data_IF_148190488827
#
_entry.id   IF_148190488827
#
_cell.length_a   1.000
_cell.length_b   1.000
_cell.length_c   1.000
_cell.angle_alpha   90.00
_cell.angle_beta   90.00
_cell.angle_gamma   90.00
#
_symmetry.space_group_name_H-M   'P 1'
#
loop_
_entity.id
_entity.type
_entity.pdbx_description
1 polymer ?
#
# COMPACT_ATOMS: atom_id res chain seq x y z
N UNK A 1 -10.63 27.77 2.62
CA UNK A 1 -10.43 28.93 3.95
C UNK A 1 -9.48 27.39 4.51
N UNK A 2 -8.51 28.74 5.11
CA UNK A 2 -7.38 28.25 6.26
C UNK A 2 -7.97 28.80 7.65
N UNK A 3 -7.58 28.08 9.09
CA UNK A 3 -7.98 28.81 10.31
C UNK A 3 -6.53 28.48 10.66
N UNK A 4 -6.07 29.59 11.74
CA UNK A 4 -5.19 29.43 12.30
C UNK A 4 -5.75 29.24 13.81
N UNK A 5 -4.75 28.01 14.25
CA UNK A 5 -5.22 27.45 15.62
C UNK A 5 -4.92 28.04 16.39
N UNK A 6 -4.03 29.35 16.04
CA UNK A 6 -2.88 29.53 17.63
C UNK A 6 -3.54 31.40 17.78
N UNK A 7 -4.93 30.85 16.90
CA UNK A 7 -5.89 32.47 17.31
C UNK A 7 -7.23 31.71 17.32
N UNK A 8 -7.62 30.87 16.80
CA UNK A 8 -8.84 30.19 16.69
C UNK A 8 -8.63 29.06 17.10
N UNK A 9 -8.29 28.91 18.86
CA UNK A 9 -8.06 27.88 19.65
C UNK A 9 -9.72 27.03 19.95
N UNK A 10 -10.32 27.53 19.88
CA UNK A 10 -11.75 27.45 20.68
C UNK A 10 -12.29 26.32 19.31
N UNK A 11 -12.56 27.38 18.52
CA UNK A 11 -12.59 26.67 16.69
C UNK A 11 -12.00 25.26 16.62
N UNK A 12 -10.60 25.13 16.40
CA UNK A 12 -9.97 23.97 16.32
C UNK A 12 -10.13 23.10 17.28
N UNK A 13 -10.42 23.35 18.93
CA UNK A 13 -10.39 22.25 19.67
C UNK A 13 -12.40 21.49 19.42
N UNK A 14 -13.09 22.48 19.19
CA UNK A 14 -14.54 22.15 18.68
C UNK A 14 -14.47 21.23 17.34
N UNK A 15 -13.57 21.45 16.32
CA UNK A 15 -13.92 20.07 15.48
C UNK A 15 -12.01 18.87 16.03
N UNK A 16 -11.67 18.70 17.04
CA UNK A 16 -10.47 17.83 17.39
C UNK A 16 -9.49 18.15 17.06
N UNK A 17 -9.01 19.47 16.63
CA UNK A 17 -7.76 19.70 15.54
C UNK A 17 -6.68 19.27 16.40
N UNK A 18 -5.85 18.00 16.64
CA UNK A 18 -4.55 17.51 17.54
C UNK A 18 -3.44 17.55 16.61
N UNK A 19 -3.16 17.82 15.31
CA UNK A 19 -2.07 18.15 14.69
C UNK A 19 -2.14 18.99 13.51
N UNK A 20 -1.05 19.46 13.66
CA UNK A 20 -1.07 20.53 12.37
C UNK A 20 -0.56 19.93 10.71
N UNK A 21 -0.56 20.08 10.00
CA UNK A 21 -1.70 20.96 9.17
C UNK A 21 -2.92 19.75 9.32
N UNK A 22 -4.04 20.24 9.83
CA UNK A 22 -5.31 19.28 9.46
C UNK A 22 -6.33 19.84 8.54
N UNK A 23 -6.47 18.82 7.38
CA UNK A 23 -7.45 19.16 6.32
C UNK A 23 -8.56 18.14 7.39
N UNK A 24 -10.00 18.91 6.54
CA UNK A 24 -11.25 18.70 6.84
C UNK A 24 -12.04 18.99 5.63
N UNK A 25 -13.34 18.39 4.92
CA UNK A 25 -14.32 18.25 4.40
C UNK A 25 -15.68 18.74 5.47
N UNK A 26 -16.12 19.69 4.73
CA UNK A 26 -17.57 20.09 5.19
C UNK A 26 -18.75 19.79 4.15
N UNK A 27 -19.57 19.40 4.61
CA UNK A 27 -20.51 19.09 3.57
C UNK A 27 -21.82 19.90 3.48
N UNK A 28 -21.32 21.33 3.92
CA UNK A 28 -22.79 22.18 4.32
C UNK A 28 -23.80 21.89 4.87
N UNK A 29 -23.93 20.56 5.28
CA UNK A 29 -25.43 20.07 6.07
C UNK A 29 -24.82 20.20 7.75
N UNK A 30 -23.87 20.40 8.27
CA UNK A 30 -23.25 20.15 9.86
C UNK A 30 -22.25 19.08 9.67
N UNK A 31 -22.13 17.98 8.78
CA UNK A 31 -21.27 16.99 8.93
C UNK A 31 -19.93 17.18 8.51
N UNK A 32 -19.13 16.71 9.18
CA UNK A 32 -17.57 17.16 8.53
C UNK A 32 -16.68 15.98 9.12
N UNK A 33 -15.85 15.68 7.87
CA UNK A 33 -14.47 14.70 7.45
C UNK A 33 -13.14 14.44 7.47
N UNK A 34 -12.48 14.07 8.74
CA UNK A 34 -10.73 14.98 8.71
C UNK A 34 -10.66 14.06 7.22
N UNK A 35 -9.55 14.49 6.91
CA UNK A 35 -8.93 13.96 5.77
C UNK A 35 -7.68 13.46 6.13
N UNK A 36 -7.09 12.33 6.25
CA UNK A 36 -6.07 11.48 6.77
C UNK A 36 -5.00 11.30 5.41
N UNK A 37 -5.23 10.85 4.74
CA UNK A 37 -4.56 10.59 3.27
C UNK A 37 -3.49 11.32 3.27
N UNK A 38 -2.76 10.96 1.93
CA UNK A 38 -1.58 11.82 1.28
C UNK A 38 -2.07 13.02 0.73
N UNK A 39 -1.39 14.61 1.68
CA UNK A 39 -1.39 15.52 1.09
C UNK A 39 -0.90 15.74 -0.59
N UNK A 40 -1.29 15.23 -1.58
CA UNK A 40 -1.45 15.53 -2.77
C UNK A 40 -2.07 15.57 -3.30
N UNK A 41 -2.31 16.90 -4.50
CA UNK A 41 -3.97 17.11 -4.97
C UNK A 41 -4.50 15.91 -5.38
N UNK A 42 -4.24 15.21 -6.25
CA UNK A 42 -4.74 13.83 -6.53
C UNK A 42 -5.50 13.17 -5.64
N UNK A 43 -4.71 12.36 -4.42
CA UNK A 43 -5.40 12.08 -3.52
C UNK A 43 -7.03 12.95 -2.66
N UNK A 44 -6.71 14.35 -2.79
CA UNK A 44 -6.97 15.21 -2.05
C UNK A 44 -8.86 15.18 -2.81
N UNK A 45 -8.18 15.17 -4.47
CA UNK A 45 -9.29 15.41 -5.50
C UNK A 45 -10.19 13.99 -5.18
N UNK A 46 -9.73 13.10 -4.89
CA UNK A 46 -10.54 11.52 -5.49
C UNK A 46 -11.16 11.48 -3.62
N UNK A 47 -10.75 11.87 -2.94
CA UNK A 47 -11.26 11.95 -1.29
C UNK A 47 -12.37 12.87 -1.25
N UNK A 48 -12.54 14.04 -2.28
CA UNK A 48 -13.57 14.73 -1.90
C UNK A 48 -14.21 14.46 -3.17
N UNK A 49 -14.68 13.97 -4.18
CA UNK A 49 -15.43 13.09 -5.12
C UNK A 49 -16.22 12.23 -4.36
N UNK A 50 -15.38 11.26 -3.31
CA UNK A 50 -16.16 10.19 -3.01
C UNK A 50 -17.10 10.92 -1.35
N UNK A 51 -16.21 11.72 -0.87
CA UNK A 51 -17.01 12.31 0.58
C UNK A 51 -18.16 13.35 -0.45
N UNK A 52 -18.37 12.99 -1.46
CA UNK A 52 -19.64 14.08 -1.99
C UNK A 52 -20.73 12.86 -2.92
N UNK A 53 -20.02 11.74 -2.80
CA UNK A 53 -21.56 10.62 -2.91
C UNK A 53 -21.99 10.09 -1.97
N UNK A 54 -23.52 9.46 -2.15
CA UNK A 54 -23.47 8.11 -1.18
C UNK A 54 -22.57 7.56 -0.92
N UNK A 55 -22.75 7.04 0.19
CA UNK A 55 -21.75 5.65 0.50
C UNK A 55 -21.58 4.62 -0.49
N UNK A 56 -22.85 4.18 -0.94
CA UNK A 56 -23.56 2.98 -2.21
C UNK A 56 -23.79 3.95 -2.91
N UNK A 57 -23.38 4.05 -4.32
CA UNK A 57 -23.91 4.90 -4.95
C UNK A 57 -25.03 3.17 -6.15
N UNK A 58 -26.33 3.26 -5.91
CA UNK A 58 -26.51 2.21 -7.22
C UNK A 58 -26.72 3.00 -8.50
N UNK A 59 -26.48 1.72 -8.93
CA UNK A 59 -26.04 1.88 -10.62
C UNK A 59 -27.05 0.73 -11.30
N UNK A 60 -27.21 1.10 -12.49
CA UNK A 60 -27.91 -0.08 -13.52
C UNK A 60 -25.59 -0.66 -14.21
N UNK A 61 -26.52 -1.96 -14.95
CA UNK A 61 -25.04 -2.51 -15.16
C UNK A 61 -24.53 -1.59 -16.34
N UNK A 62 -24.83 -0.53 -17.33
CA UNK A 62 -24.46 -0.15 -18.31
C UNK A 62 -23.64 0.70 -17.57
N UNK A 63 -23.75 1.46 -16.33
CA UNK A 63 -23.27 2.52 -15.36
C UNK A 63 -21.67 1.60 -14.96
N UNK A 64 -22.16 0.69 -14.43
CA UNK A 64 -21.27 -0.19 -13.61
C UNK A 64 -19.44 -0.77 -14.13
N UNK A 65 -19.59 -1.02 -15.71
CA UNK A 65 -18.92 -0.60 -16.18
C UNK A 65 -17.88 0.52 -16.16
N UNK A 66 -18.23 1.57 -16.32
CA UNK A 66 -17.52 2.76 -16.01
C UNK A 66 -17.27 3.27 -14.75
N UNK A 67 -17.73 2.81 -13.87
CA UNK A 67 -17.84 2.88 -12.37
C UNK A 67 -16.67 2.07 -12.00
N UNK A 68 -16.29 1.40 -12.27
CA UNK A 68 -14.69 0.78 -12.04
C UNK A 68 -13.33 1.35 -12.34
N UNK A 69 -13.19 2.38 -13.17
CA UNK A 69 -11.85 3.10 -13.15
C UNK A 69 -12.34 4.53 -12.95
N UNK A 70 -13.49 4.52 -12.04
CA UNK A 70 -13.83 6.06 -11.22
C UNK A 70 -12.86 6.52 -9.98
N UNK A 71 -11.45 5.42 -8.98
CA UNK A 71 -11.22 6.11 -8.10
C UNK A 71 -10.32 4.55 -8.14
N UNK A 72 -9.13 4.98 -7.26
CA UNK A 72 -8.36 4.26 -7.22
C UNK A 72 -8.53 2.75 -6.40
N UNK A 73 -9.56 2.54 -5.53
CA UNK A 73 -10.10 0.99 -4.78
C UNK A 73 -11.36 1.63 -4.90
N UNK A 74 -12.28 0.33 -6.27
CA UNK A 74 -13.96 0.70 -6.23
C UNK A 74 -14.03 -0.82 -6.31
N UNK A 75 -15.12 -0.43 -5.61
CA UNK A 75 -15.98 -2.22 -4.84
C UNK A 75 -17.20 -2.11 -5.59
N UNK A 76 -17.64 -2.90 -6.45
CA UNK A 76 -19.30 -3.27 -7.09
C UNK A 76 -19.58 -4.61 -6.73
N UNK A 77 -20.55 -4.30 -5.87
CA UNK A 77 -21.38 -5.75 -5.52
C UNK A 77 -22.75 -5.84 -7.12
N UNK A 78 -22.78 -6.84 -7.26
CA UNK A 78 -23.75 -7.50 -8.47
C UNK A 78 -24.74 -8.21 -7.07
N UNK A 79 -25.73 -7.75 -6.46
CA UNK A 79 -26.68 -8.41 -5.34
C UNK A 79 -27.75 -8.26 -5.55
N UNK A 80 -28.19 -9.71 -5.63
CA UNK A 80 -29.46 -10.53 -5.60
C UNK A 80 -30.79 -9.57 -4.76
N UNK A 81 -32.23 -9.35 -5.24
CA UNK A 81 -32.66 -8.69 -4.09
C UNK A 81 -33.17 -9.57 -2.70
N UNK A 82 -33.13 -11.19 -3.29
CA UNK A 82 -33.38 -12.20 -2.02
C UNK A 82 -31.92 -11.84 -0.62
N UNK A 83 -30.76 -10.99 -1.27
CA UNK A 83 -29.64 -11.09 -0.67
C UNK A 83 -29.39 -9.98 -0.25
N UNK A 84 -30.22 -9.61 0.82
CA UNK A 84 -30.67 -8.34 1.51
C UNK A 84 -29.74 -8.05 2.71
N UNK A 85 -29.22 -9.37 3.34
CA UNK A 85 -27.80 -9.20 4.06
C UNK A 85 -26.56 -8.71 3.68
N UNK A 86 -26.00 -9.18 2.58
CA UNK A 86 -25.14 -8.40 1.67
C UNK A 86 -25.23 -7.30 1.43
N UNK A 87 -26.42 -6.43 1.14
CA UNK A 87 -26.67 -5.27 1.28
C UNK A 87 -26.71 -4.38 2.24
N UNK A 88 -27.12 -5.17 3.37
CA UNK A 88 -26.67 -4.53 4.59
C UNK A 88 -25.29 -4.05 4.64
N UNK A 89 -24.78 -5.37 4.73
CA UNK A 89 -23.24 -5.14 4.86
C UNK A 89 -22.83 -4.52 4.37
N UNK A 90 -22.68 -4.18 2.77
CA UNK A 90 -21.80 -3.28 1.73
C UNK A 90 -22.03 -2.41 2.67
N UNK A 91 -23.33 -1.81 3.34
CA UNK A 91 -23.34 -0.19 3.24
C UNK A 91 -22.39 -0.02 4.51
N UNK A 92 -22.72 -0.94 5.55
CA UNK A 92 -21.71 -1.07 6.39
C UNK A 92 -20.04 -0.60 6.12
N UNK A 93 -19.84 -1.35 5.45
CA UNK A 93 -18.54 -1.40 5.16
C UNK A 93 -18.54 -0.49 4.05
N UNK A 94 -18.78 -0.04 3.46
CA UNK A 94 -19.13 1.48 2.56
C UNK A 94 -18.81 2.70 3.43
N UNK A 95 -19.75 2.11 4.44
CA UNK A 95 -19.32 3.63 5.52
C UNK A 95 -18.22 3.96 6.21
N UNK A 96 -17.55 3.33 6.43
CA UNK A 96 -16.21 2.54 7.17
C UNK A 96 -15.11 3.17 6.22
N UNK A 97 -15.20 2.75 5.00
CA UNK A 97 -13.86 2.43 4.02
C UNK A 97 -14.20 3.90 3.11
N UNK A 98 -15.34 4.53 3.13
CA UNK A 98 -15.38 5.62 2.44
C UNK A 98 -14.32 6.86 1.77
N UNK A 99 -13.96 7.07 3.04
CA UNK A 99 -12.36 8.06 2.87
C UNK A 99 -11.63 7.37 1.84
N UNK A 100 -11.50 5.70 1.68
CA UNK A 100 -10.52 5.55 0.48
C UNK A 100 -11.00 4.69 -0.29
N UNK A 101 -12.22 4.35 -0.43
CA UNK A 101 -12.48 3.07 -1.40
C UNK A 101 -14.12 3.88 -2.17
N UNK A 102 -14.17 4.07 -3.61
CA UNK A 102 -15.68 4.03 -3.67
C UNK A 102 -16.64 2.43 -3.90
N UNK A 103 -17.69 2.53 -3.33
CA UNK A 103 -18.76 1.98 -3.35
C UNK A 103 -19.77 1.52 -4.39
N UNK A 104 -20.24 0.74 -4.82
CA UNK A 104 -21.66 0.85 -5.61
C UNK A 104 -21.86 -0.72 -5.62
N UNK A 105 -23.17 -0.42 -6.13
CA UNK A 105 -24.37 -2.18 -5.96
C UNK A 105 -25.13 -1.74 -7.56
N UNK A 106 -25.21 -2.62 -7.82
CA UNK A 106 -26.03 -3.34 -9.27
C UNK A 106 -26.93 -4.76 -8.97
N UNK A 107 -28.40 -4.26 -9.28
CA UNK A 107 -29.27 -5.13 -8.92
C UNK A 107 -28.98 -6.33 -10.16
N UNK A 108 -29.19 -7.68 -9.67
CA UNK A 108 -29.26 -8.46 -10.49
C UNK A 108 -30.02 -9.63 -10.23
N UNK A 109 -30.46 -10.69 -11.03
CA UNK A 109 -31.52 -11.24 -11.05
C UNK A 109 -30.77 -12.82 -10.64
N UNK A 110 -29.52 -12.75 -10.87
CA UNK A 110 -28.47 -13.85 -11.05
C UNK A 110 -27.70 -14.00 -9.20
N UNK A 111 -26.62 -14.48 -9.42
CA UNK A 111 -25.99 -14.84 -7.93
C UNK A 111 -25.27 -13.79 -7.52
N UNK A 112 -25.12 -13.48 -6.33
CA UNK A 112 -24.75 -12.37 -5.81
C UNK A 112 -23.40 -12.52 -5.67
N UNK A 113 -22.32 -11.28 -6.45
CA UNK A 113 -20.99 -11.54 -6.72
C UNK A 113 -20.72 -10.21 -5.99
N UNK A 114 -19.60 -9.87 -5.44
CA UNK A 114 -18.80 -8.78 -5.31
C UNK A 114 -17.13 -9.25 -6.25
N UNK A 115 -16.93 -7.61 -6.86
CA UNK A 115 -15.62 -7.51 -7.25
C UNK A 115 -15.58 -5.92 -6.49
N UNK A 116 -13.68 -6.27 -6.30
CA UNK A 116 -13.21 -5.04 -6.17
C UNK A 116 -11.71 -5.12 -7.00
N UNK A 117 -11.89 -3.69 -7.50
CA UNK A 117 -10.62 -3.09 -8.63
C UNK A 117 -9.53 -2.16 -7.56
N UNK A 118 -8.57 -2.81 -7.53
CA UNK A 118 -7.49 -1.76 -7.08
C UNK A 118 -6.64 -1.04 -8.73
N UNK A 119 -7.16 -0.10 -9.04
CA UNK A 119 -6.87 0.34 -10.22
C UNK A 119 -5.40 1.16 -10.08
N UNK A 120 -4.86 1.72 -9.28
CA UNK A 120 -3.84 1.51 -9.00
C UNK A 120 -2.70 0.41 -9.39
N UNK A 121 -3.14 -0.78 -8.76
CA UNK A 121 -2.30 -1.82 -9.21
C UNK A 121 -2.69 -3.00 -10.16
N UNK A 122 -3.33 -2.28 -10.88
CA UNK A 122 -4.13 -3.00 -11.88
C UNK A 122 -4.42 -4.20 -11.48
N UNK A 123 -4.94 -4.81 -10.16
CA UNK A 123 -5.74 -6.29 -9.25
C UNK A 123 -7.17 -5.33 -9.61
N UNK A 124 -7.57 -7.33 -9.50
CA UNK A 124 -8.87 -7.63 -9.46
C UNK A 124 -8.84 -8.47 -8.69
N UNK A 125 -10.15 -8.15 -7.41
CA UNK A 125 -10.40 -9.65 -6.48
C UNK A 125 -12.26 -9.80 -6.80
N UNK A 126 -12.59 -10.95 -6.60
CA UNK A 126 -13.91 -11.63 -6.75
C UNK A 126 -14.17 -12.20 -5.41
N UNK A 127 -15.57 -12.15 -5.33
CA UNK A 127 -15.51 -12.84 -3.73
C UNK A 127 -17.30 -13.52 -4.70
N UNK A 128 -17.78 -14.74 -4.65
CA UNK A 128 -19.07 -15.77 -4.32
C UNK A 128 -19.50 -15.88 -3.40
N UNK A 129 -18.36 -16.36 -2.89
CA UNK A 129 -18.91 -17.27 -1.34
C UNK A 129 -19.03 -15.84 -0.26
N UNK A 130 -20.26 -15.74 -0.19
CA UNK A 130 -20.65 -14.42 1.13
C UNK A 130 -21.25 -14.87 2.33
N UNK A 131 -20.73 -16.26 2.77
CA UNK A 131 -21.40 -16.92 4.18
C UNK A 131 -20.98 -16.87 5.35
N UNK A 132 -19.55 -16.48 5.08
CA UNK A 132 -18.45 -15.59 6.10
C UNK A 132 -18.92 -14.16 6.60
N UNK A 133 -19.05 -13.95 7.64
CA UNK A 133 -19.58 -12.62 8.35
C UNK A 133 -18.63 -11.77 7.41
N UNK A 134 -17.13 -11.83 7.73
CA UNK A 134 -15.76 -11.10 7.27
C UNK A 134 -15.34 -11.30 5.95
N UNK A 135 -16.37 -12.00 4.87
CA UNK A 135 -15.75 -12.15 4.10
C UNK A 135 -15.66 -10.69 2.84
N UNK A 136 -16.54 -9.91 3.00
CA UNK A 136 -16.65 -8.35 2.27
C UNK A 136 -14.92 -7.60 2.99
N UNK A 137 -15.31 -7.57 4.58
CA UNK A 137 -14.19 -6.98 5.26
C UNK A 137 -12.68 -7.49 4.67
N UNK A 138 -12.58 -8.56 4.52
CA UNK A 138 -11.31 -9.37 4.30
C UNK A 138 -10.91 -8.77 2.73
N UNK A 139 -12.34 -8.79 1.62
CA UNK A 139 -12.24 -8.97 0.36
C UNK A 139 -11.58 -7.01 0.41
N UNK A 140 -12.19 -6.30 1.19
CA UNK A 140 -11.65 -4.71 0.57
C UNK A 140 -10.38 -4.54 1.60
N UNK A 141 -10.07 -5.16 2.45
CA UNK A 141 -8.73 -5.21 2.80
C UNK A 141 -7.48 -5.72 2.04
N UNK A 142 -8.09 -6.62 1.48
CA UNK A 142 -6.87 -7.07 0.52
C UNK A 142 -6.83 -6.63 -0.83
N UNK A 143 -8.06 -5.95 -1.48
CA UNK A 143 -7.90 -5.25 -2.39
C UNK A 143 -7.47 -3.82 -2.28
N UNK A 144 -7.48 -2.97 -0.55
CA UNK A 144 -6.95 -1.78 -0.64
C UNK A 144 -5.41 -2.16 -0.02
N UNK A 145 -5.20 -3.07 0.35
CA UNK A 145 -3.42 -3.73 0.62
C UNK A 145 -2.40 -3.20 -0.62
N UNK A 146 -1.67 -2.30 -0.36
CA UNK A 146 -0.67 -1.65 -1.85
C UNK A 146 0.40 -3.15 -2.04
N UNK A 147 0.46 -3.31 -3.77
CA UNK A 147 1.80 -4.08 -4.01
C UNK A 147 2.72 -4.26 -3.39
N UNK A 148 3.07 -2.84 -3.21
CA UNK A 148 4.58 -2.20 -2.44
C UNK A 148 4.03 -1.77 -1.24
N UNK A 149 4.19 -2.15 -0.13
CA UNK A 149 3.68 -1.59 1.07
C UNK A 149 5.36 -0.83 1.84
N UNK A 150 4.82 -0.40 3.11
CA UNK A 150 5.63 0.92 3.89
C UNK A 150 6.08 -0.97 4.75
N UNK A 151 7.31 -0.62 5.17
CA UNK A 151 7.46 -1.80 6.25
C UNK A 151 7.72 -0.86 7.64
N UNK A 152 7.43 -1.39 8.76
CA UNK A 152 7.20 -0.68 10.07
C UNK A 152 7.67 -2.02 10.95
N UNK A 153 7.72 -1.40 12.22
CA UNK A 153 7.50 -2.73 13.41
C UNK A 153 6.93 -2.95 13.50
N UNK A 154 5.66 -2.47 13.47
CA UNK A 154 3.95 -2.75 13.78
C UNK A 154 3.78 -3.42 13.00
N UNK A 155 4.36 -3.70 11.35
CA UNK A 155 3.43 -4.69 10.60
C UNK A 155 4.50 -5.93 10.18
N UNK A 156 5.92 -5.76 10.45
CA UNK A 156 7.29 -6.97 10.69
C UNK A 156 6.44 -8.31 10.79
N UNK A 157 5.99 -8.63 11.81
CA UNK A 157 5.26 -9.95 11.94
C UNK A 157 4.41 -10.25 10.20
N UNK A 158 3.67 -9.59 10.23
CA UNK A 158 2.59 -10.03 8.93
C UNK A 158 3.73 -10.18 7.83
N UNK A 159 4.60 -9.08 7.36
CA UNK A 159 6.01 -9.85 6.20
C UNK A 159 6.06 -10.94 6.11
N UNK A 160 6.70 -11.15 7.95
CA UNK A 160 7.54 -12.34 8.30
C UNK A 160 6.76 -13.80 8.36
N UNK A 161 5.11 -13.33 8.61
CA UNK A 161 4.31 -14.83 8.62
C UNK A 161 4.15 -15.51 7.05
N UNK A 162 4.14 -13.96 6.23
CA UNK A 162 3.79 -14.30 4.94
C UNK A 162 4.10 -15.72 4.03
N UNK A 163 5.30 -15.97 4.49
CA UNK A 163 6.32 -17.46 4.08
C UNK A 163 6.45 -16.68 3.19
N UNK A 164 6.90 -15.42 2.28
CA UNK A 164 7.36 -14.70 0.67
C UNK A 164 9.02 -14.25 1.20
N UNK A 165 9.52 -14.57 -0.04
CA UNK A 165 10.92 -13.42 0.38
C UNK A 165 10.54 -11.85 0.69
N UNK A 166 11.25 -11.37 1.16
CA UNK A 166 11.19 -9.69 1.16
C UNK A 166 12.47 -9.04 0.18
N UNK A 167 11.79 -7.94 -0.26
CA UNK A 167 12.57 -7.13 -1.16
C UNK A 167 12.43 -5.96 -0.58
N UNK A 168 13.27 -5.46 0.33
CA UNK A 168 13.56 -4.07 1.35
C UNK A 168 14.06 -2.92 0.46
N UNK A 169 13.64 -1.72 0.12
CA UNK A 169 14.14 -0.77 -0.57
C UNK A 169 14.35 0.38 0.72
N UNK A 170 15.83 0.50 1.36
CA UNK A 170 15.64 2.13 2.58
C UNK A 170 15.81 3.41 1.46
N UNK A 171 14.92 4.20 2.09
CA UNK A 171 15.38 5.59 1.78
C UNK A 171 14.95 6.79 2.90
N UNK A 172 15.94 7.38 2.64
CA UNK A 172 15.56 8.86 3.83
C UNK A 172 14.13 9.42 3.43
N UNK A 173 14.61 9.84 2.28
CA UNK A 173 13.13 11.17 1.41
C UNK A 173 12.26 10.30 1.14
N UNK A 174 10.81 10.49 1.19
CA UNK A 174 9.48 10.21 1.10
C UNK A 174 9.23 10.18 -0.50
N UNK A 175 9.62 11.10 -0.82
CA UNK A 175 9.96 11.07 -2.46
C UNK A 175 10.68 9.81 -3.23
N UNK A 176 12.10 9.78 -2.61
CA UNK A 176 12.74 8.63 -3.35
C UNK A 176 11.77 7.21 -3.02
N UNK A 177 11.07 6.74 -1.72
CA UNK A 177 9.89 6.07 -1.35
C UNK A 177 8.95 5.74 -2.39
N UNK A 178 8.49 7.00 -2.46
CA UNK A 178 7.49 7.31 -3.54
C UNK A 178 7.89 6.62 -4.84
N UNK A 179 8.58 7.24 -5.24
CA UNK A 179 9.57 7.08 -7.04
C UNK A 179 9.52 5.60 -7.37
N UNK A 180 10.42 5.31 -6.11
CA UNK A 180 10.92 3.12 -6.21
C UNK A 180 9.44 2.69 -6.21
N UNK A 181 8.19 3.08 -5.33
CA UNK A 181 6.86 2.40 -5.85
C UNK A 181 6.35 2.16 -6.98
N UNK A 182 6.34 3.81 -7.76
CA UNK A 182 5.89 3.75 -9.19
C UNK A 182 6.97 3.25 -9.99
N UNK A 183 8.02 2.81 -9.80
CA UNK A 183 8.88 2.30 -11.29
C UNK A 183 8.78 1.25 -10.74
N UNK A 184 8.38 0.43 -9.59
CA UNK A 184 8.97 -1.08 -8.86
C UNK A 184 7.47 -1.82 -9.37
N UNK A 185 6.58 -1.25 -9.15
CA UNK A 185 5.18 -1.90 -9.85
C UNK A 185 5.32 -3.05 -10.47
N UNK A 186 5.64 -3.14 -11.96
CA UNK A 186 5.56 -4.13 -12.65
C UNK A 186 6.33 -5.15 -12.28
N UNK A 187 7.50 -4.66 -11.42
CA UNK A 187 8.18 -5.92 -11.06
C UNK A 187 7.66 -6.84 -10.01
N UNK A 188 7.18 -6.34 -8.99
CA UNK A 188 6.57 -6.44 -8.00
C UNK A 188 5.42 -6.91 -8.18
N UNK A 189 4.68 -6.81 -9.07
CA UNK A 189 3.43 -7.46 -9.68
C UNK A 189 3.73 -8.74 -10.75
N UNK A 190 4.56 -9.36 -11.32
CA UNK A 190 5.71 -10.29 -11.72
C UNK A 190 5.80 -11.11 -10.51
N UNK A 191 6.53 -11.12 -9.60
CA UNK A 191 6.75 -11.80 -8.54
C UNK A 191 5.87 -11.82 -7.12
N UNK A 192 4.75 -11.12 -7.14
CA UNK A 192 3.98 -11.03 -5.98
C UNK A 192 3.89 -12.22 -5.15
N UNK A 193 3.49 -13.55 -6.34
CA UNK A 193 3.31 -14.90 -5.10
C UNK A 193 4.86 -15.32 -4.23
N UNK A 194 5.80 -15.00 -4.86
CA UNK A 194 6.82 -15.17 -4.12
C UNK A 194 7.71 -14.38 -3.73
N UNK A 195 7.39 -12.90 -3.47
CA UNK A 195 8.26 -11.43 -3.47
C UNK A 195 6.85 -10.60 -2.76
N UNK A 196 7.68 -10.37 -1.10
CA UNK A 196 6.86 -8.90 -1.06
C UNK A 196 7.83 -7.43 -1.21
N UNK A 197 7.80 -7.14 -1.86
CA UNK A 197 8.54 -5.87 -1.60
C UNK A 197 7.68 -4.60 -0.88
N UNK A 198 8.97 -4.16 -0.61
CA UNK A 198 8.78 -3.01 0.67
C UNK A 198 9.46 -1.70 1.03
N UNK A 199 9.42 -0.49 0.87
CA UNK A 199 10.20 0.28 1.60
C UNK A 199 10.51 0.21 3.35
N UNK A 200 10.88 1.44 3.24
CA UNK A 200 11.40 1.54 4.46
C UNK A 200 11.79 2.56 4.48
N UNK A 201 11.65 3.77 5.64
CA UNK A 201 12.10 5.33 6.29
C UNK A 201 13.70 4.89 6.66
N UNK A 202 14.63 5.25 6.05
CA UNK A 202 15.48 4.80 6.53
C UNK A 202 16.48 5.63 7.72
N UNK A 203 15.66 7.09 8.05
CA UNK A 203 15.61 7.71 9.22
C UNK A 203 15.32 7.05 10.26
N UNK A 204 13.98 6.37 9.92
CA UNK A 204 13.11 5.92 11.38
C UNK A 204 13.49 4.68 11.68
N UNK A 205 14.10 4.25 10.85
CA UNK A 205 14.19 2.40 10.76
C UNK A 205 15.66 1.87 10.25
N UNK A 206 17.01 2.81 10.63
CA UNK A 206 18.39 2.91 10.22
C UNK A 206 18.81 1.58 10.87
N UNK A 207 17.88 1.11 11.91
CA UNK A 207 18.65 -0.24 12.52
C UNK A 207 18.47 -1.66 12.20
N UNK A 208 17.80 -1.18 11.53
CA UNK A 208 17.39 -2.90 9.84
C UNK A 208 18.42 -2.81 8.87
N UNK A 209 19.11 -1.67 8.77
CA UNK A 209 19.87 -1.98 7.58
C UNK A 209 21.18 -2.91 7.88
N UNK A 210 21.77 -2.72 8.81
CA UNK A 210 22.94 -3.73 9.30
C UNK A 210 22.57 -5.36 9.26
N UNK A 211 21.53 -5.69 9.61
CA UNK A 211 20.95 -7.00 9.70
C UNK A 211 20.84 -7.69 8.21
N UNK A 212 20.58 -6.81 7.67
CA UNK A 212 19.90 -7.11 5.49
C UNK A 212 21.34 -6.98 4.84
N UNK A 213 22.69 -6.75 5.80
CA UNK A 213 23.91 -6.93 5.04
C UNK A 213 24.05 -4.97 4.41
N UNK A 214 23.33 -3.89 4.83
CA UNK A 214 23.44 -2.87 4.28
C UNK A 214 24.37 -1.81 5.24
N UNK A 215 25.33 -1.14 4.25
CA UNK A 215 25.87 -0.16 5.31
C UNK A 215 25.36 1.07 5.95
N UNK A 216 25.08 1.19 6.85
CA UNK A 216 24.19 2.21 7.40
C UNK A 216 24.66 3.69 7.24
N UNK A 217 23.71 4.26 7.32
CA UNK A 217 23.96 5.88 6.51
C UNK A 217 23.77 5.84 5.00
N UNK A 218 24.35 4.53 4.33
CA UNK A 218 24.31 4.43 3.03
C UNK A 218 23.02 4.27 2.24
N UNK A 219 22.64 5.25 1.71
CA UNK A 219 21.36 5.02 1.44
C UNK A 219 21.20 6.36 -0.46
N UNK A 220 19.90 5.73 -1.09
CA UNK A 220 19.26 4.60 -1.10
C UNK A 220 20.28 3.25 -1.25
N UNK A 221 19.30 2.43 -0.63
CA UNK A 221 19.83 0.91 -0.28
C UNK A 221 18.84 -0.08 -0.05
N UNK A 222 19.28 -1.42 -1.05
CA UNK A 222 18.51 -2.53 -1.45
C UNK A 222 19.05 -3.73 -0.87
N UNK A 223 17.83 -4.71 0.04
CA UNK A 223 18.77 -6.32 0.00
C UNK A 223 16.88 -6.99 0.20
N UNK A 224 17.32 -8.04 -0.34
CA UNK A 224 16.62 -9.14 -0.24
C UNK A 224 16.84 -10.40 0.83
N UNK A 225 15.81 -10.54 1.78
CA UNK A 225 15.72 -11.45 2.59
C UNK A 225 14.88 -12.55 2.37
N UNK A 226 15.36 -13.92 2.48
CA UNK A 226 14.87 -14.85 2.64
C UNK A 226 14.41 -15.06 4.27
N UNK A 227 13.41 -14.81 4.76
CA UNK A 227 13.16 -15.74 6.20
C UNK A 227 13.46 -16.75 6.53
N UNK A 228 12.47 -17.62 5.67
CA UNK A 228 12.36 -18.92 6.31
C UNK A 228 13.67 -20.01 6.01
N UNK A 229 14.82 -19.48 5.09
CA UNK A 229 15.98 -20.11 5.14
C UNK A 229 16.92 -19.18 5.94
N UNK A 230 16.63 -17.86 6.23
CA UNK A 230 17.47 -16.86 7.47
C UNK A 230 18.54 -16.11 6.30
N UNK A 231 18.42 -15.93 5.17
CA UNK A 231 19.22 -15.66 4.07
C UNK A 231 19.30 -14.38 3.66
N UNK A 232 19.90 -13.48 3.36
CA UNK A 232 19.91 -12.35 3.00
C UNK A 232 21.02 -11.87 1.90
N UNK A 233 20.18 -11.11 1.08
CA UNK A 233 21.38 -10.88 -0.26
C UNK A 233 21.02 -9.35 -0.38
N UNK A 234 22.38 -8.25 0.05
CA UNK A 234 22.31 -6.81 -0.16
C UNK A 234 23.03 -6.83 -1.60
N UNK A 235 22.42 -6.09 -1.74
CA UNK A 235 22.64 -5.27 -3.46
C UNK A 235 23.50 -4.63 -3.73
N UNK A 236 24.37 -4.60 -4.56
CA UNK A 236 25.80 -3.91 -4.61
C UNK A 236 25.20 -2.43 -4.40
N UNK A 237 26.34 -1.44 -3.48
CA UNK A 237 26.07 -0.45 -2.95
C UNK A 237 26.42 0.57 -3.90
N UNK A 238 25.19 1.68 -4.43
CA UNK A 238 26.10 2.63 -5.38
C UNK A 238 25.65 2.06 -6.79
N UNK A 239 24.80 0.76 -6.53
CA UNK A 239 24.38 0.36 -8.36
C UNK A 239 23.08 1.01 -8.41
N UNK A 240 22.48 1.05 -9.68
CA UNK A 240 21.47 1.53 -10.00
C UNK A 240 20.28 0.68 -9.67
N UNK A 241 19.12 1.24 -8.77
CA UNK A 241 18.20 0.37 -8.54
C UNK A 241 16.75 0.85 -9.63
N UNK A 242 16.92 -0.07 -10.45
CA UNK A 242 15.50 0.14 -11.31
C UNK A 242 14.89 -1.23 -11.61
N UNK A 243 13.62 -1.06 -12.25
CA UNK A 243 12.86 -2.59 -12.41
C UNK A 243 14.06 -3.88 -13.20
N UNK A 244 15.01 -3.51 -13.97
CA UNK A 244 15.45 -4.53 -14.92
C UNK A 244 16.53 -4.92 -14.09
N UNK A 245 17.48 -4.03 -13.32
CA UNK A 245 18.44 -4.61 -12.52
C UNK A 245 18.00 -5.38 -11.21
N UNK A 246 16.97 -4.63 -10.48
CA UNK A 246 16.43 -5.49 -9.18
C UNK A 246 15.84 -6.56 -10.18
N UNK A 247 15.25 -7.38 -11.09
CA UNK A 247 14.48 -8.16 -11.65
C UNK A 247 15.54 -8.72 -11.69
N UNK A 248 16.81 -8.75 -12.70
CA UNK A 248 18.25 -9.43 -12.77
C UNK A 248 18.58 -9.79 -11.33
N UNK A 249 18.65 -9.13 -10.35
CA UNK A 249 19.36 -9.45 -9.46
C UNK A 249 18.78 -10.49 -8.50
N UNK A 250 17.35 -10.33 -8.51
CA UNK A 250 16.55 -11.68 -7.86
C UNK A 250 16.53 -13.00 -8.73
N UNK A 251 16.47 -13.25 -9.88
CA UNK A 251 16.96 -14.13 -10.96
C UNK A 251 18.34 -14.62 -10.61
N UNK A 252 19.41 -14.01 -10.54
CA UNK A 252 20.63 -14.50 -10.03
C UNK A 252 20.75 -14.44 -8.85
N UNK A 253 20.10 -14.67 -7.62
CA UNK A 253 19.63 -15.23 -6.22
C UNK A 253 19.04 -16.51 -6.50
N UNK A 254 17.71 -16.41 -6.76
CA UNK A 254 16.86 -18.04 -7.66
C UNK A 254 18.16 -18.60 -8.29
N UNK A 255 19.12 -18.31 -9.23
CA UNK A 255 19.66 -18.71 -10.02
C UNK A 255 21.14 -19.82 -9.29
N UNK A 256 20.86 -19.44 -7.64
CA UNK A 256 22.10 -19.86 -7.10
C UNK A 256 23.51 -18.98 -7.87
N UNK A 257 23.31 -17.56 -8.36
CA UNK A 257 24.51 -17.08 -8.78
C UNK A 257 25.30 -15.93 -7.44
N UNK A 258 24.24 -15.71 -6.39
CA UNK A 258 24.17 -14.47 -5.68
C UNK A 258 24.95 -15.40 -4.34
N UNK A 259 25.86 -15.32 -3.63
CA UNK A 259 25.53 -16.10 -2.18
C UNK A 259 24.86 -15.29 -1.48
N UNK A 260 24.27 -16.00 -0.42
CA UNK A 260 23.93 -15.06 0.86
C UNK A 260 25.07 -14.93 1.27
N UNK A 261 24.69 -13.22 2.49
CA UNK A 261 25.67 -12.78 3.20
C UNK A 261 25.98 -13.20 4.07
N UNK A 262 27.27 -13.59 4.43
CA UNK A 262 27.83 -14.27 5.92
C UNK A 262 28.18 -13.30 6.63
N UNK A 263 27.31 -12.42 7.02
CA UNK A 263 27.31 -11.56 8.19
C UNK A 263 28.84 -10.75 8.35
N UNK A 264 29.85 -10.79 7.92
CA UNK A 264 30.45 -9.85 7.32
C UNK A 264 30.39 -8.66 6.42
N UNK A 265 30.46 -7.18 7.47
CA UNK A 265 30.34 -6.25 6.32
C UNK A 265 31.90 -6.08 5.79
N UNK A 266 31.68 -5.92 4.24
CA UNK A 266 32.78 -5.94 3.45
C UNK A 266 33.68 -4.30 3.63
N UNK A 267 33.88 -4.37 5.03
CA UNK A 267 35.08 -3.47 4.85
C UNK A 267 36.07 -4.09 3.97
N UNK A 268 36.19 -2.80 3.61
CA UNK A 268 37.60 -2.50 2.24
C UNK A 268 38.79 -3.36 2.04
N UNK A 269 38.48 -4.09 1.12
CA UNK A 269 39.86 -4.53 0.67
C UNK A 269 40.93 -3.30 0.43
N UNK A 270 41.38 -2.24 1.52
CA UNK A 270 42.32 -1.55 1.03
C UNK A 270 43.40 -2.27 0.31
N UNK A 271 43.74 -1.77 -0.51
CA UNK A 271 45.14 -1.95 -1.30
C UNK A 271 46.55 -2.55 -0.51
N UNK A 272 46.47 -3.66 -0.53
CA UNK A 272 48.09 -3.83 0.52
C UNK A 272 49.14 -3.20 -0.80
N UNK A 273 49.81 -1.92 -0.05
CA UNK A 273 50.85 -1.34 -0.87
C UNK A 273 52.23 -2.72 -0.59
N UNK A 274 52.24 -3.06 -1.63
CA UNK A 274 53.62 -3.68 -1.70
C UNK A 274 54.80 -2.48 -1.62
N UNK A 275 55.25 -2.39 -0.40
CA UNK A 275 56.63 -1.85 -0.83
C UNK A 275 57.92 -2.86 0.12
N UNK A 276 58.49 -2.78 -0.92
CA UNK A 276 60.03 -3.51 -0.49
C UNK A 276 61.14 -2.14 0.18
#
# INVERSE_FOLDING_TARGET
>A
MSIDCSIESVLCDEFSVISYPALRYFDGHGHTKPYRGPRRASAIVSFLKRAGRPPVTVLDEEKAAAFQSVDDTVLIAHINPRDEHVAAALKTIASQFQDRASFASVDTPGTTTVACYNNRDGQKFTLSDLAAVDALSKLVESCMAPLIGEFTRANEMKYLQSGKSLVFFFATSSGEREAYVDKMRPVAKMYKEYLSFVTVDADEYADFAAPLGLTPGVFPALSVQNPMYGQTFPYASGAEISPETVGAFVMDIVQGKVKPWDGQSRQGRGRAHDEL
#
